data_IF_189660917128
#
_entry.id   IF_189660917128
#
_cell.length_a   1.000
_cell.length_b   1.000
_cell.length_c   1.000
_cell.angle_alpha   90.00
_cell.angle_beta   90.00
_cell.angle_gamma   90.00
#
_symmetry.space_group_name_H-M   'P 1'
#
loop_
_entity.id
_entity.type
_entity.pdbx_description
1 polymer ?
#
# COMPACT_ATOMS: atom_id res chain seq x y z
N UNK A 1 -8.09 -15.96 -25.29
CA UNK A 1 -6.97 -16.21 -24.16
C UNK A 1 -7.03 -17.52 -24.17
N UNK A 2 -5.76 -18.44 -24.00
CA UNK A 2 -5.53 -20.15 -23.63
C UNK A 2 -5.49 -19.89 -22.27
N UNK A 3 -7.17 -20.25 -21.86
CA UNK A 3 -6.94 -20.37 -19.90
C UNK A 3 -6.61 -21.70 -19.43
N UNK A 4 -5.07 -22.44 -20.20
CA UNK A 4 -4.78 -23.27 -20.36
C UNK A 4 -3.45 -23.62 -18.97
N UNK A 5 -2.81 -22.26 -18.59
CA UNK A 5 -1.75 -22.58 -18.28
C UNK A 5 -2.10 -21.67 -16.38
N UNK A 6 -2.94 -21.70 -15.41
CA UNK A 6 -3.85 -21.18 -14.59
C UNK A 6 -2.80 -22.38 -13.68
N UNK A 7 -2.19 -23.82 -14.24
CA UNK A 7 -2.22 -24.76 -12.87
C UNK A 7 -0.69 -24.83 -12.80
N UNK A 8 0.02 -23.83 -13.24
CA UNK A 8 1.39 -23.46 -13.15
C UNK A 8 1.54 -22.26 -12.28
N UNK A 9 0.34 -21.33 -12.15
CA UNK A 9 0.78 -19.89 -11.18
C UNK A 9 0.07 -20.32 -9.87
N UNK A 10 -0.57 -21.05 -9.60
CA UNK A 10 -1.48 -21.41 -7.99
C UNK A 10 -0.69 -22.29 -6.76
N UNK A 11 0.59 -23.26 -7.70
CA UNK A 11 1.47 -23.69 -6.81
C UNK A 11 0.40 -25.08 -6.11
N UNK A 12 1.40 -26.60 -6.00
CA UNK A 12 0.63 -27.61 -5.90
C UNK A 12 0.10 -28.09 -4.83
N UNK A 13 -0.04 -26.90 -3.74
CA UNK A 13 -0.36 -26.94 -2.44
C UNK A 13 -1.96 -26.52 -1.73
N UNK A 14 -3.01 -26.49 -2.68
CA UNK A 14 -4.23 -25.71 -1.76
C UNK A 14 -5.52 -26.59 -2.47
N UNK A 15 -6.36 -26.40 -1.26
CA UNK A 15 -8.11 -26.82 -1.37
C UNK A 15 -8.09 -25.66 -2.35
N UNK A 16 -9.36 -26.43 -3.53
CA UNK A 16 -10.14 -26.10 -4.34
C UNK A 16 -9.75 -24.50 -4.49
N UNK A 17 -9.21 -23.79 -5.27
CA UNK A 17 -9.03 -22.26 -5.43
C UNK A 17 -10.58 -21.68 -5.39
N UNK A 18 -10.76 -20.74 -4.67
CA UNK A 18 -11.78 -20.11 -4.92
C UNK A 18 -11.16 -18.32 -5.43
N UNK A 19 -11.84 -18.65 -6.79
CA UNK A 19 -11.33 -17.68 -7.88
C UNK A 19 -12.05 -16.43 -7.79
N UNK A 20 -11.75 -15.10 -7.51
CA UNK A 20 -12.72 -14.12 -8.02
C UNK A 20 -12.40 -13.28 -8.50
N UNK A 21 -13.24 -13.58 -9.66
CA UNK A 21 -13.34 -12.38 -11.38
C UNK A 21 -14.02 -11.48 -10.50
N UNK A 22 -13.10 -10.16 -11.04
CA UNK A 22 -13.69 -8.61 -10.72
C UNK A 22 -14.01 -7.82 -12.15
N UNK A 23 -15.15 -7.17 -11.97
CA UNK A 23 -14.89 -6.46 -13.02
C UNK A 23 -15.94 -5.01 -12.11
N UNK A 24 -15.92 -4.04 -13.21
CA UNK A 24 -16.88 -3.24 -12.91
C UNK A 24 -18.32 -2.84 -13.75
N UNK A 25 -18.23 -3.50 -14.65
CA UNK A 25 -19.64 -3.54 -15.65
C UNK A 25 -20.34 -5.24 -15.51
N UNK A 26 -21.46 -5.40 -14.63
CA UNK A 26 -21.87 -6.68 -14.54
C UNK A 26 -22.48 -6.62 -15.77
N UNK A 27 -22.71 -6.38 -17.00
CA UNK A 27 -22.98 -6.88 -18.15
C UNK A 27 -21.98 -7.75 -18.92
N UNK A 28 -20.48 -7.34 -18.77
CA UNK A 28 -19.27 -8.30 -19.12
C UNK A 28 -18.93 -9.44 -18.17
N UNK A 29 -19.43 -9.00 -17.08
CA UNK A 29 -19.12 -10.01 -16.07
C UNK A 29 -20.32 -10.65 -15.03
N UNK A 30 -20.70 -11.51 -15.49
CA UNK A 30 -21.65 -12.17 -14.26
C UNK A 30 -21.76 -13.71 -14.54
N UNK A 31 -22.49 -14.52 -13.88
CA UNK A 31 -22.50 -15.81 -13.27
C UNK A 31 -23.18 -16.89 -14.83
N UNK A 32 -24.05 -16.22 -15.79
CA UNK A 32 -24.06 -16.63 -16.69
C UNK A 32 -23.10 -16.91 -17.55
N UNK A 33 -21.88 -15.86 -17.89
CA UNK A 33 -20.94 -15.49 -18.45
C UNK A 33 -19.81 -16.26 -18.25
N UNK A 34 -19.98 -16.51 -16.84
CA UNK A 34 -18.49 -17.47 -16.30
C UNK A 34 -18.85 -18.54 -16.93
N UNK A 35 -20.14 -19.42 -16.56
CA UNK A 35 -20.71 -20.56 -16.82
C UNK A 35 -20.74 -21.30 -18.10
N UNK A 36 -20.91 -19.84 -18.94
CA UNK A 36 -20.46 -20.53 -20.52
C UNK A 36 -19.26 -20.63 -20.91
N UNK A 37 -18.26 -19.72 -20.16
CA UNK A 37 -16.63 -19.71 -20.61
C UNK A 37 -16.38 -20.93 -20.15
N UNK A 38 -16.41 -21.29 -18.89
CA UNK A 38 -16.02 -23.08 -17.92
C UNK A 38 -16.27 -23.37 -18.77
N UNK A 39 -17.46 -23.79 -19.72
CA UNK A 39 -18.56 -24.73 -20.38
C UNK A 39 -17.69 -25.09 -22.04
N UNK A 40 -17.28 -23.68 -22.03
CA UNK A 40 -16.65 -23.22 -23.79
C UNK A 40 -14.89 -24.13 -23.31
N UNK A 41 -14.36 -24.10 -22.28
CA UNK A 41 -12.95 -24.41 -21.89
C UNK A 41 -12.88 -26.45 -21.72
N UNK A 42 -14.18 -26.44 -20.98
CA UNK A 42 -14.20 -28.23 -20.66
C UNK A 42 -14.41 -28.41 -21.80
N UNK A 43 -15.07 -28.22 -23.02
CA UNK A 43 -15.21 -29.09 -24.12
C UNK A 43 -13.79 -28.68 -25.15
N UNK A 44 -13.13 -27.54 -25.29
CA UNK A 44 -12.43 -27.05 -25.49
C UNK A 44 -10.93 -28.01 -25.21
N UNK A 45 -10.48 -27.94 -24.11
CA UNK A 45 -9.78 -29.12 -23.71
C UNK A 45 -9.62 -30.49 -22.76
N UNK A 46 -11.24 -30.82 -23.17
CA UNK A 46 -11.51 -32.36 -22.91
C UNK A 46 -11.43 -32.56 -21.90
N UNK A 47 -11.61 -31.37 -20.31
CA UNK A 47 -11.63 -31.42 -18.79
C UNK A 47 -12.21 -30.60 -18.21
N UNK A 48 -12.72 -31.63 -17.22
CA UNK A 48 -13.92 -30.88 -16.01
C UNK A 48 -12.59 -29.47 -15.44
N UNK A 49 -13.85 -28.67 -15.19
CA UNK A 49 -13.32 -27.41 -14.01
C UNK A 49 -13.39 -27.59 -12.56
N UNK A 50 -13.05 -27.98 -11.45
CA UNK A 50 -13.15 -27.75 -10.30
C UNK A 50 -12.99 -27.31 -9.17
N UNK A 51 -12.24 -25.65 -10.05
CA UNK A 51 -12.43 -24.53 -9.48
C UNK A 51 -13.88 -24.12 -9.01
N UNK A 52 -13.82 -22.83 -8.06
CA UNK A 52 -14.81 -22.39 -7.72
C UNK A 52 -14.79 -21.05 -7.80
N UNK A 53 -15.71 -20.34 -8.85
CA UNK A 53 -15.85 -18.90 -9.33
C UNK A 53 -16.88 -18.30 -7.96
N UNK A 54 -16.47 -16.99 -7.91
CA UNK A 54 -17.12 -15.58 -7.64
C UNK A 54 -17.25 -14.39 -8.10
N UNK A 55 -18.11 -14.02 -8.42
CA UNK A 55 -18.57 -13.04 -9.30
C UNK A 55 -18.22 -11.60 -8.43
N UNK A 56 -17.52 -10.80 -8.65
CA UNK A 56 -17.52 -9.68 -8.05
C UNK A 56 -17.50 -8.37 -8.43
N UNK A 57 -18.81 -7.59 -8.52
CA UNK A 57 -18.85 -6.33 -9.27
C UNK A 57 -18.32 -5.30 -8.39
N UNK A 58 -17.44 -4.64 -9.16
CA UNK A 58 -16.74 -3.46 -8.39
C UNK A 58 -17.08 -2.14 -8.70
N UNK A 59 -16.24 -1.01 -8.28
CA UNK A 59 -16.42 0.60 -8.37
C UNK A 59 -15.06 0.61 -8.91
N UNK A 60 -14.65 1.99 -9.89
CA UNK A 60 -13.48 2.33 -10.02
C UNK A 60 -12.71 2.68 -8.91
N UNK A 61 -13.21 2.92 -7.95
CA UNK A 61 -12.75 3.47 -6.54
C UNK A 61 -11.95 2.45 -5.93
N UNK A 62 -12.84 1.50 -5.33
CA UNK A 62 -12.57 0.35 -4.45
C UNK A 62 -12.49 -0.98 -4.89
N UNK A 63 -12.38 -1.92 -4.29
CA UNK A 63 -12.15 -3.32 -3.72
C UNK A 63 -13.21 -3.85 -2.65
N UNK A 64 -14.02 -4.69 -3.20
CA UNK A 64 -15.21 -5.13 -2.16
C UNK A 64 -14.32 -6.12 -1.07
N UNK A 65 -12.90 -6.06 -1.14
CA UNK A 65 -12.12 -7.04 -0.23
C UNK A 65 -11.51 -6.14 1.21
N UNK A 66 -11.85 -7.10 2.42
CA UNK A 66 -11.13 -6.48 3.23
C UNK A 66 -9.74 -6.25 3.07
N UNK A 67 -9.06 -5.28 3.86
CA UNK A 67 -7.87 -4.86 4.13
C UNK A 67 -6.98 -6.42 4.20
N UNK A 68 -5.47 -6.51 3.28
CA UNK A 68 -4.89 -6.84 3.72
C UNK A 68 -5.07 -9.17 3.90
N UNK A 69 -6.03 -8.81 2.75
CA UNK A 69 -6.83 -10.48 2.52
C UNK A 69 -6.86 -11.20 1.29
N UNK A 70 -6.09 -10.38 0.62
CA UNK A 70 -5.61 -11.10 -1.16
C UNK A 70 -4.37 -11.90 -0.99
N UNK A 71 -4.10 -13.13 -1.68
CA UNK A 71 -2.55 -13.62 -1.37
C UNK A 71 -1.92 -13.30 -3.11
N UNK A 72 -3.03 -13.44 -3.96
CA UNK A 72 -2.78 -13.68 -5.36
C UNK A 72 -3.54 -12.70 -5.95
N UNK A 73 -3.15 -11.36 -6.70
CA UNK A 73 -4.45 -10.62 -7.54
C UNK A 73 -3.31 -10.69 -9.19
N UNK A 74 -4.58 -11.14 -10.08
CA UNK A 74 -3.86 -11.18 -11.45
C UNK A 74 -4.74 -9.86 -12.53
N UNK A 75 -3.89 -9.51 -12.93
CA UNK A 75 -4.40 -8.48 -13.80
C UNK A 75 -3.90 -8.78 -15.50
N UNK A 76 -4.71 -9.36 -16.35
CA UNK A 76 -4.71 -10.01 -17.55
C UNK A 76 -5.19 -8.92 -18.71
N UNK A 77 -4.38 -7.91 -19.46
CA UNK A 77 -4.42 -7.07 -20.27
C UNK A 77 -5.52 -6.39 -19.92
N UNK A 78 -5.93 -5.45 -18.80
CA UNK A 78 -6.19 -5.00 -18.10
C UNK A 78 -5.80 -3.67 -17.41
N UNK A 79 -5.00 -3.51 -16.98
CA UNK A 79 -4.46 -2.03 -16.52
C UNK A 79 -4.05 -1.18 -17.17
N UNK A 80 -4.42 -1.44 -18.52
CA UNK A 80 -4.10 -0.27 -19.46
C UNK A 80 -5.41 0.19 -19.75
N UNK A 81 -6.48 -0.47 -19.22
CA UNK A 81 -7.98 0.10 -19.45
C UNK A 81 -8.64 1.02 -18.34
N UNK A 82 -7.56 0.91 -16.95
CA UNK A 82 -8.36 1.68 -16.02
C UNK A 82 -7.54 3.16 -16.16
N UNK A 83 -8.49 3.99 -16.06
CA UNK A 83 -8.84 5.20 -15.96
C UNK A 83 -7.87 6.18 -15.13
N UNK A 84 -8.16 5.54 -14.09
CA UNK A 84 -7.63 5.86 -12.71
C UNK A 84 -6.68 5.25 -11.95
N UNK A 85 -5.22 4.43 -12.81
CA UNK A 85 -4.75 3.40 -12.67
C UNK A 85 -3.81 3.90 -10.93
N UNK A 86 -3.41 4.97 -10.50
CA UNK A 86 -2.58 4.93 -9.79
C UNK A 86 -3.76 4.78 -8.17
N UNK A 87 -4.95 5.30 -8.62
CA UNK A 87 -5.90 5.22 -7.46
C UNK A 87 -6.52 3.64 -7.56
N UNK A 88 -6.33 2.77 -8.55
CA UNK A 88 -6.45 1.32 -8.36
C UNK A 88 -5.45 1.39 -7.87
N UNK A 89 -4.20 0.84 -7.89
CA UNK A 89 -2.62 0.43 -7.43
C UNK A 89 -2.83 0.52 -5.66
N UNK A 90 -3.43 2.04 -5.16
CA UNK A 90 -3.62 2.32 -4.13
C UNK A 90 -4.73 1.30 -3.30
N UNK A 91 -5.48 0.78 -4.30
CA UNK A 91 -6.72 -0.35 -3.62
C UNK A 91 -5.84 -1.43 -4.10
N UNK A 92 -5.56 -1.77 -5.10
CA UNK A 92 -4.93 -3.10 -4.81
C UNK A 92 -3.79 -3.24 -3.40
N UNK A 93 -2.59 -2.24 -3.72
CA UNK A 93 -1.76 -2.72 -2.21
C UNK A 93 -3.10 -2.53 -0.90
N UNK A 94 -3.90 -2.46 -0.89
CA UNK A 94 -4.82 -2.20 0.16
C UNK A 94 -5.46 -3.49 0.93
N UNK A 95 -5.77 -4.10 -0.50
CA UNK A 95 -6.16 -5.31 -0.12
C UNK A 95 -5.28 -6.82 -0.01
N UNK A 96 -4.42 -6.74 -0.98
CA UNK A 96 -3.03 -7.62 -1.04
C UNK A 96 -2.05 -8.05 0.40
N UNK A 97 -2.10 -8.88 0.54
CA UNK A 97 -1.44 -8.96 2.35
C UNK A 97 0.23 -8.84 1.92
N UNK A 98 0.89 -8.80 3.31
CA UNK A 98 2.12 -8.15 2.92
C UNK A 98 3.14 -9.28 2.24
N UNK A 99 2.88 -10.18 2.14
CA UNK A 99 3.62 -11.68 1.28
C UNK A 99 3.04 -11.74 -0.15
N UNK A 100 2.10 -10.90 -0.37
CA UNK A 100 0.77 -11.46 -1.32
C UNK A 100 1.99 -11.38 -2.94
N UNK A 101 1.62 -11.27 -3.78
CA UNK A 101 2.03 -11.04 -5.49
C UNK A 101 0.90 -10.97 -6.58
N UNK A 102 1.34 -9.81 -7.11
CA UNK A 102 0.77 -9.39 -8.04
C UNK A 102 0.97 -9.69 -9.70
N UNK A 103 0.48 -10.33 -10.53
CA UNK A 103 1.00 -10.54 -11.44
C UNK A 103 0.43 -9.87 -12.59
N UNK A 104 0.92 -9.29 -13.19
CA UNK A 104 0.65 -8.41 -14.48
C UNK A 104 1.14 -8.85 -16.26
N UNK A 105 0.12 -9.00 -16.87
CA UNK A 105 0.18 -9.48 -18.20
C UNK A 105 -0.29 -8.68 -19.48
N UNK A 106 0.41 -7.62 -19.82
CA UNK A 106 0.39 -6.95 -20.46
C UNK A 106 0.41 -7.03 -21.81
N UNK A 107 0.24 -6.28 -23.15
CA UNK A 107 1.44 -5.94 -24.32
C UNK A 107 1.98 -4.90 -24.18
N UNK A 108 3.31 -5.04 -24.68
CA UNK A 108 4.15 -3.81 -24.27
C UNK A 108 4.36 -2.91 -24.88
N UNK A 109 4.59 -1.49 -24.76
CA UNK A 109 4.98 -0.90 -26.43
C UNK A 109 6.41 -1.15 -26.63
N UNK A 110 6.53 -0.83 -28.00
CA UNK A 110 8.36 -0.79 -28.54
C UNK A 110 8.48 0.76 -28.07
N UNK A 111 7.98 1.82 -28.35
CA UNK A 111 8.23 2.82 -28.06
C UNK A 111 6.83 3.48 -27.11
N UNK A 112 7.67 4.81 -26.16
CA UNK A 112 6.79 5.68 -25.64
C UNK A 112 5.34 5.90 -26.57
N UNK A 113 4.25 6.19 -25.70
CA UNK A 113 2.57 6.60 -26.93
C UNK A 113 2.11 5.80 -27.59
N UNK A 114 2.93 4.86 -28.01
CA UNK A 114 1.98 3.38 -28.77
C UNK A 114 0.36 2.70 -28.28
N UNK A 115 -0.22 3.10 -29.03
CA UNK A 115 -1.82 2.67 -28.38
C UNK A 115 -1.72 1.61 -28.75
N UNK A 116 -2.61 0.92 -28.13
CA UNK A 116 -3.63 -0.63 -28.32
C UNK A 116 -4.37 -0.61 -29.39
N UNK A 117 -4.11 -1.77 -30.38
CA UNK A 117 -4.71 -1.39 -31.89
C UNK A 117 -6.26 -1.73 -31.38
N UNK A 118 -6.66 -2.51 -29.90
CA UNK A 118 -8.46 -3.19 -30.03
C UNK A 118 -8.63 -1.71 -29.09
N UNK A 119 -8.28 -1.09 -28.08
CA UNK A 119 -9.09 0.02 -27.64
C UNK A 119 -8.48 1.48 -27.83
N UNK A 120 -7.88 1.31 -28.59
CA UNK A 120 -6.99 3.14 -28.70
C UNK A 120 -6.25 3.92 -27.52
N UNK A 121 -5.93 2.72 -26.46
CA UNK A 121 -5.79 3.72 -24.91
C UNK A 121 -3.94 3.21 -25.20
N UNK A 122 -3.46 4.27 -24.40
CA UNK A 122 -1.85 4.60 -24.40
C UNK A 122 -1.43 2.68 -24.01
N UNK A 123 -0.64 2.27 -24.32
CA UNK A 123 0.56 0.79 -24.03
C UNK A 123 1.81 1.74 -22.92
N UNK A 124 2.30 0.62 -22.15
CA UNK A 124 3.39 1.20 -21.40
C UNK A 124 4.27 0.38 -21.95
N UNK A 125 5.34 1.11 -22.41
CA UNK A 125 6.95 0.38 -22.21
C UNK A 125 6.84 -0.72 -20.79
N UNK A 126 7.88 -1.68 -20.67
CA UNK A 126 8.14 -1.71 -19.63
C UNK A 126 8.77 -1.25 -18.54
N UNK A 127 9.36 -0.64 -19.14
CA UNK A 127 10.21 0.27 -18.21
C UNK A 127 9.01 1.37 -17.44
N UNK A 128 7.94 2.00 -17.68
CA UNK A 128 6.88 2.96 -17.40
C UNK A 128 5.81 1.72 -16.71
N UNK A 129 5.55 0.64 -16.99
CA UNK A 129 4.90 -0.23 -15.88
C UNK A 129 5.42 -0.33 -14.58
N UNK A 130 6.61 -1.08 -14.55
CA UNK A 130 7.77 -0.78 -13.43
C UNK A 130 7.66 0.38 -12.51
N UNK A 131 8.06 1.21 -13.33
CA UNK A 131 7.73 2.48 -12.70
C UNK A 131 6.69 2.91 -11.95
N UNK A 132 5.26 2.92 -12.51
CA UNK A 132 3.69 3.12 -12.08
C UNK A 132 3.87 1.82 -11.38
N UNK A 133 4.30 0.90 -10.98
CA UNK A 133 3.95 0.14 -9.71
C UNK A 133 5.12 -0.33 -8.42
N UNK A 134 6.44 0.47 -8.65
CA UNK A 134 6.87 0.92 -7.92
C UNK A 134 6.57 2.05 -6.99
N UNK A 135 6.00 3.20 -7.50
CA UNK A 135 5.43 4.50 -6.92
C UNK A 135 4.52 3.89 -5.83
N UNK A 136 3.63 2.78 -6.78
CA UNK A 136 2.34 2.75 -5.58
C UNK A 136 3.14 1.57 -4.46
N UNK A 137 4.09 1.36 -4.51
CA UNK A 137 4.84 0.19 -3.19
C UNK A 137 4.56 -0.92 -3.15
N UNK A 138 4.80 -1.34 -4.72
CA UNK A 138 5.24 -2.62 -4.99
C UNK A 138 6.76 -3.10 -5.71
N UNK A 139 7.48 -3.87 -5.43
CA UNK A 139 8.85 -4.26 -6.17
C UNK A 139 8.52 -5.66 -7.05
N UNK A 140 9.14 -5.30 -8.22
CA UNK A 140 9.41 -6.09 -9.64
C UNK A 140 10.79 -6.91 -8.88
N UNK A 141 9.52 -8.54 -9.01
CA UNK A 141 10.18 -9.68 -8.63
C UNK A 141 10.64 -10.52 -10.02
N UNK A 142 9.76 -10.20 -10.84
CA UNK A 142 10.03 -11.09 -12.19
C UNK A 142 9.71 -10.55 -13.88
N UNK A 143 10.19 -10.09 -14.56
CA UNK A 143 9.42 -9.65 -16.10
C UNK A 143 9.85 -11.44 -16.95
N UNK A 144 8.93 -11.49 -17.57
CA UNK A 144 9.02 -12.42 -18.62
C UNK A 144 8.09 -12.29 -19.64
N UNK A 145 8.74 -12.26 -21.14
CA UNK A 145 7.96 -12.83 -22.36
C UNK A 145 6.82 -13.42 -21.79
N UNK A 146 5.41 -13.18 -22.33
CA UNK A 146 4.23 -14.16 -22.60
C UNK A 146 3.81 -14.37 -23.61
N UNK A 147 4.33 -13.28 -24.74
CA UNK A 147 4.02 -13.66 -26.29
C UNK A 147 5.09 -13.03 -27.02
N UNK A 148 4.97 -12.78 -28.25
CA UNK A 148 5.81 -11.70 -28.85
C UNK A 148 5.85 -10.41 -28.56
N UNK A 149 4.48 -10.20 -28.20
CA UNK A 149 3.70 -8.28 -28.16
C UNK A 149 3.98 -8.25 -26.36
N UNK A 150 3.91 -9.44 -25.73
CA UNK A 150 3.68 -9.39 -24.11
C UNK A 150 4.45 -10.01 -23.04
N UNK A 151 4.53 -9.16 -22.35
CA UNK A 151 5.39 -9.53 -20.84
C UNK A 151 4.32 -9.46 -19.67
N UNK A 152 4.67 -10.89 -18.86
CA UNK A 152 4.46 -11.34 -17.34
C UNK A 152 5.13 -10.38 -16.73
N UNK A 153 5.00 -9.80 -15.72
CA UNK A 153 5.29 -9.40 -14.68
C UNK A 153 5.01 -9.67 -13.31
N UNK A 154 5.99 -9.91 -12.73
CA UNK A 154 5.42 -10.11 -11.15
C UNK A 154 6.08 -9.16 -10.07
N UNK A 155 5.08 -8.85 -9.41
CA UNK A 155 5.61 -8.04 -8.16
C UNK A 155 5.37 -8.39 -7.02
N UNK A 156 6.08 -8.41 -6.01
CA UNK A 156 5.62 -8.37 -4.34
C UNK A 156 5.25 -7.20 -3.88
N UNK A 157 4.77 -7.05 -2.64
CA UNK A 157 4.25 -5.76 -2.11
C UNK A 157 5.82 -5.17 -1.30
N UNK A 158 6.06 -4.32 -1.67
CA UNK A 158 7.35 -3.62 -0.72
C UNK A 158 7.23 -3.71 0.68
N UNK A 159 8.40 -4.22 1.57
CA UNK A 159 8.37 -4.18 2.59
C UNK A 159 8.85 -3.20 3.30
N UNK A 160 7.80 -3.17 4.32
CA UNK A 160 8.65 -1.95 5.13
C UNK A 160 8.71 -2.60 6.75
N UNK A 161 10.13 -2.22 7.42
CA UNK A 161 10.35 -2.97 8.66
C UNK A 161 10.22 -1.74 9.40
N UNK A 162 9.88 -1.62 10.59
CA UNK A 162 9.41 -0.86 11.60
C UNK A 162 10.62 -1.26 12.88
N UNK A 163 11.58 0.07 13.43
CA UNK A 163 12.53 -0.31 14.31
C UNK A 163 13.04 0.70 14.94
N UNK A 164 13.85 1.29 16.12
CA UNK A 164 14.70 1.72 16.75
C UNK A 164 15.79 2.00 15.73
N UNK A 165 16.21 3.60 15.04
CA UNK A 165 17.61 3.46 14.66
C UNK A 165 18.41 2.73 15.35
N UNK A 166 19.89 1.82 15.02
CA UNK A 166 20.40 1.75 15.56
C UNK A 166 22.22 2.32 15.09
N UNK A 167 22.50 2.15 14.82
CA UNK A 167 23.32 2.84 13.49
C UNK A 167 24.03 4.41 13.83
N UNK A 168 25.10 4.85 13.95
CA UNK A 168 24.94 6.70 13.70
C UNK A 168 24.55 6.97 12.61
N UNK A 169 24.52 6.29 11.08
CA UNK A 169 24.25 7.00 9.91
C UNK A 169 22.72 6.89 10.21
N UNK A 170 22.25 6.00 10.55
CA UNK A 170 20.50 5.81 10.72
C UNK A 170 19.63 7.07 11.69
N UNK A 171 20.78 7.39 12.84
CA UNK A 171 20.37 8.10 13.64
C UNK A 171 20.19 9.50 13.08
N UNK A 172 21.41 9.67 12.40
CA UNK A 172 21.95 10.89 11.46
C UNK A 172 20.65 11.11 10.58
N UNK A 173 20.22 10.24 9.46
CA UNK A 173 18.88 10.10 8.62
C UNK A 173 17.64 10.24 9.01
N UNK A 174 17.56 9.50 10.40
CA UNK A 174 16.40 9.96 11.55
C UNK A 174 16.07 11.34 11.46
N UNK A 175 16.92 12.09 12.16
CA UNK A 175 17.13 13.39 12.45
C UNK A 175 16.64 14.55 11.02
N UNK A 176 17.55 13.83 10.35
CA UNK A 176 17.33 14.77 8.95
C UNK A 176 15.89 14.43 8.31
N UNK A 177 15.10 13.71 8.28
CA UNK A 177 13.98 13.14 7.28
C UNK A 177 12.73 13.97 8.59
N UNK A 178 13.50 13.97 10.07
CA UNK A 178 12.63 15.08 11.02
C UNK A 178 12.35 16.41 10.33
N UNK A 179 13.80 16.79 10.35
CA UNK A 179 13.82 18.24 9.82
C UNK A 179 13.55 18.39 8.14
N UNK A 180 13.36 17.64 7.28
CA UNK A 180 13.44 17.87 5.83
C UNK A 180 11.44 18.09 6.11
N UNK A 181 10.95 17.59 6.79
CA UNK A 181 9.26 17.23 6.25
C UNK A 181 8.69 18.52 7.81
N UNK A 182 9.05 18.50 8.69
CA UNK A 182 8.32 18.95 9.77
C UNK A 182 9.22 20.34 10.22
N UNK A 183 10.61 20.84 9.55
CA UNK A 183 11.09 21.81 10.24
C UNK A 183 11.80 23.13 9.05
N UNK A 184 12.19 21.87 7.80
CA UNK A 184 12.58 22.95 6.12
C UNK A 184 11.31 23.56 6.17
N UNK A 185 10.27 23.17 5.34
CA UNK A 185 9.09 24.06 4.96
C UNK A 185 8.53 25.07 6.01
N UNK A 186 8.86 25.38 7.04
CA UNK A 186 8.23 26.29 7.78
C UNK A 186 9.82 27.57 8.49
N UNK A 187 10.96 27.24 7.87
CA UNK A 187 12.18 27.88 7.28
C UNK A 187 12.71 27.42 9.27
N UNK A 188 12.33 27.18 9.76
CA UNK A 188 13.37 26.44 10.83
C UNK A 188 14.43 26.28 10.71
N UNK A 189 15.68 26.48 11.70
CA UNK A 189 16.85 26.03 11.99
C UNK A 189 17.41 24.73 11.82
N UNK A 190 18.76 24.39 11.23
CA UNK A 190 18.68 22.85 11.58
C UNK A 190 19.28 22.83 12.99
N UNK A 191 19.02 21.42 13.66
CA UNK A 191 18.92 21.14 14.85
C UNK A 191 17.85 21.11 15.69
N UNK A 192 16.88 22.08 15.10
CA UNK A 192 15.62 22.52 15.88
C UNK A 192 14.55 21.06 15.94
N UNK A 193 14.88 20.20 15.30
CA UNK A 193 14.30 18.87 15.21
C UNK A 193 14.60 17.90 15.89
N UNK A 194 15.78 18.00 16.96
CA UNK A 194 16.33 17.67 17.77
C UNK A 194 15.24 18.06 19.04
N UNK A 195 14.80 17.51 20.25
CA UNK A 195 13.66 18.13 21.73
C UNK A 195 15.11 17.45 22.66
N UNK A 196 14.56 17.62 23.51
CA UNK A 196 15.64 18.33 25.00
C UNK A 196 15.54 16.45 25.75
N UNK A 197 14.46 15.84 25.28
CA UNK A 197 13.91 14.69 25.95
C UNK A 197 14.06 13.46 25.18
N UNK A 198 15.27 13.66 23.67
CA UNK A 198 14.84 12.20 23.43
C UNK A 198 15.94 11.29 23.83
N UNK A 199 16.40 11.35 24.55
CA UNK A 199 16.90 9.82 25.37
C UNK A 199 15.76 9.62 26.46
N UNK A 200 14.65 9.71 26.68
CA UNK A 200 13.67 9.61 27.44
C UNK A 200 12.52 8.75 26.69
N UNK A 201 12.70 8.98 25.64
CA UNK A 201 11.62 8.64 24.47
C UNK A 201 11.89 7.08 23.65
N UNK A 202 10.85 6.44 23.03
CA UNK A 202 10.80 5.67 22.10
C UNK A 202 10.93 5.94 20.62
N UNK A 203 11.54 5.90 20.03
CA UNK A 203 12.12 6.16 18.67
C UNK A 203 11.59 5.32 17.82
N UNK A 204 11.35 5.76 16.72
CA UNK A 204 10.60 4.44 15.80
C UNK A 204 10.65 5.23 14.51
N UNK A 205 11.32 4.17 13.52
CA UNK A 205 11.93 4.57 12.09
C UNK A 205 10.97 3.36 10.95
N UNK A 206 10.73 3.88 10.15
CA UNK A 206 10.35 3.37 8.97
C UNK A 206 11.64 2.67 7.90
N UNK A 207 11.88 1.57 7.77
CA UNK A 207 12.99 1.10 6.39
C UNK A 207 12.43 0.56 5.15
N UNK A 208 12.77 1.18 4.18
CA UNK A 208 12.89 -0.03 2.97
C UNK A 208 13.65 -1.10 3.16
N UNK A 209 13.70 -2.26 2.04
CA UNK A 209 14.57 -3.49 1.93
C UNK A 209 15.76 -3.12 2.01
N UNK A 210 16.09 -1.98 1.82
CA UNK A 210 17.32 -1.13 1.33
C UNK A 210 18.41 -0.54 2.28
N UNK A 211 17.40 -0.57 3.79
CA UNK A 211 17.63 0.26 5.21
C UNK A 211 17.50 1.16 4.92
N UNK A 212 16.96 2.01 4.22
CA UNK A 212 16.97 3.73 3.61
C UNK A 212 15.40 4.23 4.69
N UNK A 213 15.55 5.20 5.41
CA UNK A 213 14.59 5.27 6.39
C UNK A 213 13.30 6.48 5.67
N UNK A 214 12.33 5.60 5.03
CA UNK A 214 11.17 6.48 4.77
C UNK A 214 10.14 6.75 5.79
N UNK A 215 10.07 7.18 7.14
CA UNK A 215 9.05 7.65 7.82
C UNK A 215 9.52 7.34 9.48
N UNK A 216 9.41 8.05 10.33
CA UNK A 216 10.11 8.03 11.56
C UNK A 216 8.61 8.57 12.53
N UNK A 217 8.74 8.70 13.87
CA UNK A 217 7.61 8.91 14.83
C UNK A 217 8.67 8.67 16.01
N UNK A 218 8.18 9.61 17.47
CA UNK A 218 8.45 8.67 18.33
C UNK A 218 7.09 9.05 19.29
N UNK A 219 7.13 8.04 19.94
CA UNK A 219 6.66 7.74 21.77
C UNK A 219 6.96 8.37 23.24
N UNK A 220 6.33 9.15 23.70
CA UNK A 220 6.46 9.57 25.01
C UNK A 220 5.19 9.11 25.74
N UNK A 221 5.51 8.67 27.34
CA UNK A 221 4.47 8.84 28.22
C UNK A 221 4.18 10.10 28.77
N UNK A 222 3.09 10.78 28.98
CA UNK A 222 3.17 12.24 29.50
C UNK A 222 2.60 12.27 31.42
N UNK A 223 1.29 11.00 30.66
CA UNK A 223 0.51 10.52 32.24
C UNK A 223 0.56 9.07 32.75
N UNK A 224 0.08 8.97 33.35
CA UNK A 224 -0.09 7.79 34.01
C UNK A 224 -0.95 7.14 32.75
N UNK A 225 -0.88 5.66 32.19
CA UNK A 225 -1.48 4.70 31.17
C UNK A 225 -1.93 5.86 30.04
N UNK A 226 -1.32 6.36 29.44
CA UNK A 226 -1.39 7.40 28.42
C UNK A 226 -0.18 7.84 27.59
N UNK A 227 -0.14 7.01 26.32
CA UNK A 227 0.91 7.63 25.38
C UNK A 227 0.92 8.97 24.82
N UNK A 228 1.70 9.58 24.54
CA UNK A 228 2.16 10.93 23.21
C UNK A 228 2.71 10.18 22.49
N UNK A 229 2.33 10.46 21.18
CA UNK A 229 2.98 10.22 19.70
C UNK A 229 3.07 11.78 19.22
N UNK A 230 4.67 11.71 19.07
CA UNK A 230 5.18 12.95 18.40
C UNK A 230 6.20 12.89 17.22
N UNK A 231 6.28 14.01 16.03
CA UNK A 231 6.85 14.22 15.36
C UNK A 231 6.98 12.91 14.45
N UNK A 232 5.61 12.69 13.83
CA UNK A 232 5.22 11.71 12.90
C UNK A 232 6.03 12.81 11.33
N UNK A 233 7.19 11.59 10.80
CA UNK A 233 7.46 12.30 9.80
C UNK A 233 7.51 11.36 8.29
N UNK A 234 7.08 11.40 7.39
CA UNK A 234 7.25 10.34 5.90
C UNK A 234 7.37 10.95 4.79
N UNK A 235 8.20 10.76 4.11
CA UNK A 235 9.14 11.15 3.25
C UNK A 235 8.10 11.55 1.94
N UNK A 236 7.84 12.56 1.56
CA UNK A 236 6.99 12.44 0.16
C UNK A 236 7.12 11.64 -0.80
N UNK A 237 7.90 10.56 -0.97
CA UNK A 237 7.90 9.64 -1.73
C UNK A 237 7.57 8.18 -1.15
N UNK A 238 7.53 8.33 -0.04
CA UNK A 238 6.76 7.08 0.63
C UNK A 238 5.49 7.78 1.21
N UNK A 239 4.63 8.52 0.80
CA UNK A 239 3.46 8.80 1.72
C UNK A 239 2.13 8.06 0.66
N UNK A 240 1.04 7.43 1.17
CA UNK A 240 0.22 6.94 0.58
C UNK A 240 0.89 5.26 0.45
N UNK A 241 1.85 5.30 0.94
CA UNK A 241 2.20 3.26 0.51
C UNK A 241 2.51 3.15 1.86
N UNK A 242 1.26 3.28 2.77
CA UNK A 242 1.06 2.69 4.12
C UNK A 242 1.96 2.97 5.51
N UNK A 243 3.39 3.45 5.10
CA UNK A 243 4.36 3.79 6.20
C UNK A 243 3.94 4.41 7.14
N UNK A 244 3.11 5.83 6.90
CA UNK A 244 1.85 6.31 8.50
C UNK A 244 1.76 4.82 8.94
N UNK A 245 0.77 3.99 8.52
CA UNK A 245 0.39 2.99 9.25
C UNK A 245 0.74 1.83 9.90
N UNK A 246 1.63 1.89 9.34
CA UNK A 246 3.15 0.63 10.06
C UNK A 246 4.23 1.68 11.07
N UNK A 247 4.18 2.73 11.22
CA UNK A 247 4.56 3.59 12.55
C UNK A 247 3.92 3.13 13.11
N UNK A 248 2.41 4.00 13.38
CA UNK A 248 1.46 3.81 14.18
C UNK A 248 1.09 2.78 14.71
N UNK A 249 0.48 1.86 14.27
CA UNK A 249 0.85 0.51 14.18
C UNK A 249 1.68 0.05 15.52
N UNK A 250 2.84 0.09 15.19
CA UNK A 250 4.13 -0.41 15.73
C UNK A 250 4.32 -0.12 16.93
N UNK A 251 4.02 1.82 17.43
CA UNK A 251 4.22 2.33 18.42
C UNK A 251 3.10 2.30 19.32
N UNK A 252 1.69 1.41 18.58
CA UNK A 252 0.65 1.60 19.03
C UNK A 252 0.86 -0.37 20.10
N UNK A 253 1.39 -1.13 19.30
CA UNK A 253 1.99 -2.25 19.90
C UNK A 253 3.00 -1.81 21.20
N UNK A 254 4.08 -1.00 21.20
CA UNK A 254 5.10 -0.91 22.28
C UNK A 254 4.14 0.24 23.33
N UNK A 255 2.93 0.98 23.19
CA UNK A 255 2.31 1.22 24.75
C UNK A 255 1.78 0.22 24.91
N UNK A 256 0.53 -0.54 24.26
CA UNK A 256 0.15 -1.87 24.98
C UNK A 256 0.83 -2.63 25.72
N UNK A 257 1.98 -2.70 25.11
CA UNK A 257 3.23 -3.53 25.73
C UNK A 257 3.77 -3.01 27.41
N UNK A 258 3.70 -1.87 27.39
CA UNK A 258 3.81 -0.98 28.37
C UNK A 258 2.36 -0.54 29.44
N UNK A 259 1.64 -1.27 29.11
CA UNK A 259 0.52 -1.17 29.94
C UNK A 259 -0.52 0.68 29.98
N UNK A 260 -0.05 0.95 28.66
CA UNK A 260 -0.50 2.39 28.26
C UNK A 260 -1.95 2.00 27.92
N UNK A 261 -3.33 2.75 28.41
CA UNK A 261 -4.29 2.37 27.48
C UNK A 261 -5.25 3.03 26.50
N UNK A 262 -4.10 4.48 26.35
CA UNK A 262 -4.72 5.20 24.67
C UNK A 262 -3.35 5.97 24.65
N UNK A 263 -3.12 6.18 23.32
CA UNK A 263 -2.77 7.15 22.38
C UNK A 263 -3.70 8.39 22.37
N UNK A 264 -2.70 9.57 22.51
CA UNK A 264 -2.94 10.91 21.96
C UNK A 264 -2.01 11.29 21.01
N UNK A 265 -1.88 12.24 20.44
CA UNK A 265 -1.47 13.04 19.03
C UNK A 265 -1.54 14.64 19.24
N UNK A 266 -1.00 15.74 18.43
CA UNK A 266 -1.44 16.55 18.39
C UNK A 266 -1.14 16.93 16.59
N UNK A 267 -2.17 16.40 15.82
CA UNK A 267 -2.92 16.08 14.18
C UNK A 267 -2.52 17.99 13.74
N UNK A 268 -1.70 18.08 12.68
CA UNK A 268 -2.02 19.23 11.49
C UNK A 268 -3.32 18.90 11.12
N UNK A 269 -4.26 19.71 10.93
CA UNK A 269 -5.48 19.79 9.80
C UNK A 269 -5.15 18.57 8.70
N UNK A 270 -4.32 18.78 7.89
CA UNK A 270 -3.95 17.99 6.94
C UNK A 270 -3.90 16.75 6.98
N UNK A 271 -3.61 16.02 7.88
CA UNK A 271 -3.39 14.88 8.75
C UNK A 271 -4.41 14.34 9.30
N UNK A 272 -5.65 15.25 9.94
CA UNK A 272 -6.66 14.25 10.40
C UNK A 272 -7.29 13.36 9.84
N UNK A 273 -7.44 12.96 8.50
CA UNK A 273 -8.21 12.73 7.93
C UNK A 273 -7.43 11.33 7.32
N UNK A 274 -5.88 10.66 7.64
CA UNK A 274 -5.20 9.94 8.18
C UNK A 274 -4.97 9.19 9.85
N UNK A 275 -5.53 10.15 10.31
CA UNK A 275 -5.60 9.86 11.88
C UNK A 275 -7.12 9.05 12.02
N UNK A 276 -7.74 9.56 11.60
CA UNK A 276 -9.52 8.75 12.04
C UNK A 276 -9.54 7.70 11.27
N UNK A 277 -8.53 7.60 9.66
CA UNK A 277 -8.82 6.37 9.02
C UNK A 277 -7.98 5.35 9.70
N UNK A 278 -7.68 5.59 10.44
CA UNK A 278 -6.63 4.24 11.29
C UNK A 278 -7.53 4.49 13.59
N UNK A 279 -8.26 4.91 13.31
CA UNK A 279 -9.34 5.11 14.60
C UNK A 279 -9.10 6.22 15.36
N UNK A 280 -8.47 7.08 15.55
CA UNK A 280 -8.41 8.45 15.96
C UNK A 280 -9.28 9.28 16.36
N UNK A 281 -9.44 9.69 17.16
CA UNK A 281 -11.07 10.51 17.47
C UNK A 281 -10.37 12.30 17.41
N UNK A 282 -11.01 12.79 16.72
CA UNK A 282 -10.86 14.24 17.37
C UNK A 282 -11.52 14.88 18.92
N UNK A 283 -10.86 15.56 19.70
CA UNK A 283 -11.31 15.73 20.76
C UNK A 283 -11.14 17.45 21.38
N UNK A 284 -10.28 17.78 20.59
CA UNK A 284 -10.49 19.20 20.57
C UNK A 284 -9.38 19.83 19.36
N UNK A 285 -10.25 21.50 19.00
CA UNK A 285 -9.04 22.40 18.28
C UNK A 285 -7.93 22.75 18.71
N UNK A 286 -6.75 22.69 18.89
CA UNK A 286 -5.39 22.74 19.41
C UNK A 286 -5.06 23.89 19.40
N UNK A 287 -3.64 24.26 19.12
CA UNK A 287 -2.74 25.47 19.40
C UNK A 287 -2.73 25.62 17.49
N UNK A 288 -2.32 26.95 17.25
CA UNK A 288 -2.09 26.90 15.66
C UNK A 288 -0.43 27.34 15.73
N UNK A 289 0.38 26.30 15.35
CA UNK A 289 1.80 26.36 15.16
C UNK A 289 2.17 27.00 13.81
N UNK A 290 2.85 27.84 14.07
CA UNK A 290 4.35 29.01 13.05
C UNK A 290 2.76 29.80 12.71
N UNK A 291 1.47 29.96 13.28
CA UNK A 291 0.67 31.25 12.81
C UNK A 291 -0.05 30.95 11.72
N UNK A 292 0.06 29.35 11.15
CA UNK A 292 -0.49 29.48 9.92
C UNK A 292 -1.30 27.60 9.89
N UNK A 293 -0.69 26.77 10.85
CA UNK A 293 -0.84 25.31 11.14
C UNK A 293 -1.97 24.70 12.13
N UNK A 294 -3.00 24.94 11.54
CA UNK A 294 -4.07 24.44 13.24
C UNK A 294 -3.52 22.74 13.21
N UNK A 295 -3.81 22.55 14.23
CA UNK A 295 -3.53 21.21 15.00
C UNK A 295 -4.74 21.43 15.34
N UNK A 296 -5.24 19.72 15.80
CA UNK A 296 -6.05 19.06 16.59
C UNK A 296 -5.33 17.88 17.50
N UNK A 297 -6.29 18.19 18.75
CA UNK A 297 -5.55 16.85 19.91
C UNK A 297 -6.76 15.58 19.07
N UNK A 298 -6.00 14.33 18.86
CA UNK A 298 -7.15 13.30 18.98
C UNK A 298 -6.21 12.72 19.71
N UNK A 299 -7.16 11.28 19.85
CA UNK A 299 -6.88 10.17 20.63
C UNK A 299 -7.79 8.78 20.12
N UNK A 300 -7.01 7.42 20.37
CA UNK A 300 -7.43 6.43 20.54
C UNK A 300 -7.00 5.66 21.66
N UNK A 301 -7.93 5.02 22.03
CA UNK A 301 -7.85 3.99 22.95
C UNK A 301 -7.39 2.52 22.53
N UNK A 302 -6.68 2.10 23.06
CA UNK A 302 -5.71 0.81 22.53
C UNK A 302 -6.59 -0.26 23.44
N UNK A 303 -6.71 -1.46 22.68
CA UNK A 303 -7.52 -2.62 22.87
C UNK A 303 -6.57 -3.99 22.87
#
# INVERSE_FOLDING_TARGET
>A
MQWGNLGNWLGSTAREPELRLVDINPEILNEEEVQAAVGYWEKHYSKFNTSRFQVIINTPQKIPLPDQSLDKLILSNAFHEFSEQAAMLQEIRRVMKENGSVFVEEQIAQFSGERHEGCGKPLFTASELKQVFEKAGFTLTQAVPSSEIAQLFTFSVAMIIVRSPQTPEEWKAYYQLRFDVLRDPWNQPPGSERLADEDQVIHAAAFDEGGKILGVARLQTNEPGVGQVRCVAVSTAAQGKGVGKKLMSYLEALALGQGLTEIILEARENAVPFYQSIGYEITKTSYLLFNEIQHYTMRKALV
#
